data_IF_140386007487
#
_entry.id   IF_140386007487
#
_cell.length_a   1.000
_cell.length_b   1.000
_cell.length_c   1.000
_cell.angle_alpha   90.00
_cell.angle_beta   90.00
_cell.angle_gamma   90.00
#
_symmetry.space_group_name_H-M   'P 1'
#
loop_
_entity.id
_entity.type
_entity.pdbx_description
1 polymer ?
#
# COMPACT_ATOMS: atom_id res chain seq x y z
N UNK A 1 -0.55 -3.12 11.60
CA UNK A 1 -1.44 -2.81 11.14
C UNK A 1 -1.20 -3.37 9.12
N UNK A 2 -1.81 -4.67 8.68
CA UNK A 2 -1.46 -4.67 7.25
C UNK A 2 -2.12 -4.29 6.78
N UNK A 3 -2.00 -3.51 5.59
CA UNK A 3 -2.96 -2.76 4.81
C UNK A 3 -3.30 -3.53 3.32
N UNK A 4 -3.03 -4.81 3.25
CA UNK A 4 -2.25 -5.29 1.84
C UNK A 4 -3.70 -6.54 1.99
N UNK A 5 -4.54 -6.00 1.18
CA UNK A 5 -5.88 -7.44 1.11
C UNK A 5 -5.25 -7.74 -0.04
N UNK A 6 -5.37 -9.35 0.07
CA UNK A 6 -5.18 -10.19 -1.11
C UNK A 6 -6.35 -10.67 -1.23
N UNK A 7 -6.78 -10.29 -2.85
CA UNK A 7 -7.85 -10.58 -3.15
C UNK A 7 -7.38 -11.89 -4.19
N UNK A 8 -8.04 -12.86 -3.67
CA UNK A 8 -8.08 -14.08 -4.90
C UNK A 8 -8.95 -14.06 -6.05
N UNK A 9 -8.39 -13.36 -7.10
CA UNK A 9 -8.94 -13.28 -8.69
C UNK A 9 -9.07 -15.03 -9.18
N UNK A 10 -9.73 -15.30 -10.29
CA UNK A 10 -10.27 -16.29 -10.24
C UNK A 10 -8.87 -17.11 -11.45
N UNK A 11 -7.43 -16.36 -11.60
CA UNK A 11 -6.57 -16.64 -12.25
C UNK A 11 -5.21 -16.35 -11.50
N UNK A 12 -5.22 -15.29 -11.01
CA UNK A 12 -4.11 -14.73 -10.00
C UNK A 12 -4.68 -14.22 -8.36
N UNK A 13 -3.24 -14.49 -7.75
CA UNK A 13 -3.41 -13.46 -6.62
C UNK A 13 -3.21 -11.47 -6.86
N UNK A 14 -4.07 -10.70 -6.47
CA UNK A 14 -3.76 -8.94 -6.65
C UNK A 14 -3.65 -8.58 -5.43
N UNK A 15 -2.80 -8.19 -5.28
CA UNK A 15 -2.44 -7.28 -3.73
C UNK A 15 -2.82 -6.16 -4.14
N UNK A 16 -4.27 -5.79 -3.52
CA UNK A 16 -4.30 -4.33 -3.12
C UNK A 16 -4.18 -3.85 -1.88
N UNK A 17 -4.24 -2.51 -1.93
CA UNK A 17 -3.69 -1.54 -0.86
C UNK A 17 -4.95 -0.96 -0.27
N UNK A 18 -5.70 -1.19 0.52
CA UNK A 18 -6.60 0.14 0.72
C UNK A 18 -6.76 1.30 1.65
N UNK A 19 -6.51 2.33 -0.06
CA UNK A 19 -6.39 3.60 0.67
C UNK A 19 -6.85 4.38 1.16
N UNK A 20 -8.31 3.69 1.61
CA UNK A 20 -8.92 4.83 2.31
C UNK A 20 -8.66 4.81 3.77
N UNK A 21 -8.52 3.43 4.28
CA UNK A 21 -7.87 3.32 5.79
C UNK A 21 -6.45 3.58 6.02
N UNK A 22 -5.35 3.72 5.01
CA UNK A 22 -4.30 4.19 5.10
C UNK A 22 -4.01 5.56 4.95
N UNK A 23 -4.93 6.15 3.97
CA UNK A 23 -4.93 7.52 4.41
C UNK A 23 -5.09 8.28 5.54
N UNK A 24 -6.34 7.83 6.61
CA UNK A 24 -6.72 8.20 7.25
C UNK A 24 -5.30 8.22 8.59
N UNK A 25 -4.46 7.14 8.36
CA UNK A 25 -3.20 6.99 9.40
C UNK A 25 -2.21 7.51 8.67
N UNK A 26 -2.09 7.68 7.78
CA UNK A 26 -0.65 8.69 6.52
C UNK A 26 -1.01 10.43 7.24
N UNK A 27 -2.11 10.26 7.18
CA UNK A 27 -2.83 11.70 7.91
C UNK A 27 -2.28 12.52 9.56
N UNK A 28 -2.45 11.26 10.44
CA UNK A 28 -1.98 11.23 11.56
C UNK A 28 -0.24 11.18 11.61
N UNK A 29 0.37 10.87 10.47
CA UNK A 29 1.71 10.17 10.94
C UNK A 29 2.42 10.56 9.19
N UNK A 30 3.11 11.63 9.09
CA UNK A 30 4.37 12.45 7.95
C UNK A 30 5.37 11.24 7.55
N UNK A 31 5.91 10.42 8.92
CA UNK A 31 6.80 9.43 8.37
C UNK A 31 6.50 8.60 7.46
N UNK A 32 5.03 8.02 7.79
CA UNK A 32 4.40 6.98 6.69
C UNK A 32 4.24 7.45 5.19
N UNK A 33 3.67 8.70 4.52
CA UNK A 33 4.33 8.83 3.36
C UNK A 33 5.29 8.79 2.68
N UNK A 34 6.84 9.09 3.32
CA UNK A 34 8.10 8.64 3.27
C UNK A 34 7.86 7.17 2.73
N UNK A 35 7.66 6.42 3.60
CA UNK A 35 7.70 4.99 3.53
C UNK A 35 7.00 4.14 1.98
N UNK A 36 5.66 5.52 1.95
CA UNK A 36 5.40 4.94 0.69
C UNK A 36 5.89 5.33 -0.67
N UNK A 37 6.64 6.53 -0.55
CA UNK A 37 7.07 6.68 -1.70
C UNK A 37 8.42 5.61 -2.13
N UNK A 38 9.38 5.37 -1.18
CA UNK A 38 10.48 4.42 -1.21
C UNK A 38 10.09 3.37 -1.67
N UNK A 39 8.94 3.27 -1.47
CA UNK A 39 7.88 1.65 -1.38
C UNK A 39 7.77 1.16 -3.18
N UNK A 40 6.89 2.50 -3.39
CA UNK A 40 7.04 3.08 -4.87
C UNK A 40 7.75 2.94 -5.82
N UNK A 41 9.25 3.77 -5.31
CA UNK A 41 10.39 3.82 -6.14
C UNK A 41 10.91 1.98 -6.20
N UNK A 42 10.98 0.89 -5.49
CA UNK A 42 11.15 -0.20 -5.06
C UNK A 42 10.01 -1.30 -6.52
N UNK A 43 8.87 -1.07 -6.40
CA UNK A 43 8.21 -1.03 -6.97
C UNK A 43 8.06 -1.00 -8.47
N UNK A 44 7.94 -0.07 -8.69
CA UNK A 44 7.97 0.77 -10.59
C UNK A 44 9.06 1.55 -10.58
N UNK A 45 10.47 1.98 -10.11
CA UNK A 45 11.79 2.02 -10.32
C UNK A 45 12.71 1.00 -11.21
N UNK A 46 11.88 -0.60 -11.26
CA UNK A 46 12.32 -1.34 -12.26
C UNK A 46 12.04 -1.45 -13.84
#
# INVERSE_FOLDING_TARGET
LIFFVLKKSKKKFRFIIDYKRFNKIIKKNYYLLLFIIKLKEILYGA
#
